data_IF_157895561800
#
_entry.id   IF_157895561800
#
_cell.length_a   1.000
_cell.length_b   1.000
_cell.length_c   1.000
_cell.angle_alpha   90.00
_cell.angle_beta   90.00
_cell.angle_gamma   90.00
#
_symmetry.space_group_name_H-M   'P 1'
#
loop_
_entity.id
_entity.type
_entity.pdbx_description
1 polymer ?
#
# COMPACT_ATOMS: atom_id res chain seq x y z
N UNK A 1 21.73 21.19 -0.64
CA UNK A 1 21.75 19.40 -0.89
C UNK A 1 20.75 18.48 -1.60
N UNK A 2 20.76 17.53 -2.55
CA UNK A 2 20.37 17.02 -3.25
C UNK A 2 19.52 15.93 -2.95
N UNK A 3 18.75 16.44 -2.30
CA UNK A 3 17.12 15.20 -1.42
C UNK A 3 16.87 14.07 -1.93
N UNK A 4 17.36 14.06 -3.67
CA UNK A 4 16.68 12.80 -4.23
C UNK A 4 17.49 12.45 -4.99
N UNK A 5 18.15 11.07 -4.80
CA UNK A 5 19.41 10.75 -5.24
C UNK A 5 19.46 9.30 -5.77
N UNK A 6 19.31 9.20 -7.37
CA UNK A 6 19.06 7.28 -7.81
C UNK A 6 20.69 7.18 -7.78
N UNK A 7 20.85 6.25 -7.42
CA UNK A 7 22.16 5.45 -7.53
C UNK A 7 21.42 3.60 -8.09
N UNK A 8 22.36 3.72 -9.33
CA UNK A 8 21.52 2.50 -10.22
C UNK A 8 19.98 2.41 -10.50
N UNK A 9 19.44 1.63 -10.04
CA UNK A 9 18.40 1.51 -10.11
C UNK A 9 17.28 1.72 -8.52
N UNK A 10 17.98 2.39 -7.97
CA UNK A 10 17.75 2.87 -6.38
C UNK A 10 17.40 3.93 -5.80
N UNK A 11 16.42 4.56 -6.25
CA UNK A 11 15.57 6.04 -5.45
C UNK A 11 16.12 6.12 -3.75
N UNK A 12 16.68 6.92 -3.74
CA UNK A 12 17.05 7.34 -2.24
C UNK A 12 16.40 8.72 -1.73
N UNK A 13 15.47 8.66 -1.14
CA UNK A 13 14.67 10.36 -0.93
C UNK A 13 15.04 10.41 0.40
N UNK A 14 15.62 11.65 0.79
CA UNK A 14 15.26 12.31 2.00
C UNK A 14 14.75 13.29 2.33
N UNK A 15 13.85 13.27 1.45
CA UNK A 15 12.74 14.04 2.69
C UNK A 15 11.74 13.23 3.53
N UNK A 16 11.07 14.43 4.00
CA UNK A 16 9.74 13.89 4.44
C UNK A 16 8.46 13.61 3.99
N UNK A 17 8.40 14.33 3.09
CA UNK A 17 7.05 14.18 2.09
C UNK A 17 7.24 14.00 0.68
N UNK A 18 7.27 13.89 0.08
CA UNK A 18 7.12 13.12 -1.18
C UNK A 18 6.26 13.85 -2.31
N UNK A 19 6.17 14.41 -3.12
CA UNK A 19 5.37 15.15 -4.27
C UNK A 19 5.69 14.26 -5.24
N UNK A 20 4.70 14.10 -6.46
CA UNK A 20 4.76 14.52 -7.85
C UNK A 20 5.70 14.75 -8.47
N UNK A 21 5.86 15.73 -8.44
CA UNK A 21 6.77 17.12 -9.10
C UNK A 21 8.35 16.69 -8.95
N UNK A 22 8.53 16.46 -7.34
CA UNK A 22 9.71 15.83 -7.18
C UNK A 22 10.38 14.22 -8.23
N UNK A 23 9.42 14.20 -8.75
CA UNK A 23 9.83 12.87 -9.49
C UNK A 23 9.74 12.77 -11.24
N UNK A 24 9.35 13.85 -11.77
CA UNK A 24 9.13 14.20 -13.16
C UNK A 24 10.72 14.30 -14.09
N UNK A 25 11.52 14.25 -13.05
CA UNK A 25 13.08 14.26 -13.47
C UNK A 25 13.72 12.64 -13.54
N UNK A 26 13.03 11.73 -12.85
CA UNK A 26 13.16 10.14 -12.92
C UNK A 26 12.73 9.31 -14.13
N UNK A 27 13.29 8.47 -15.06
CA UNK A 27 12.68 7.57 -15.44
C UNK A 27 12.25 6.58 -14.48
N UNK A 28 10.75 6.18 -14.71
CA UNK A 28 10.20 5.50 -13.79
C UNK A 28 10.58 3.69 -14.43
N UNK A 29 11.23 3.41 -15.30
CA UNK A 29 11.59 2.61 -15.88
C UNK A 29 13.12 1.84 -15.17
N UNK A 30 13.54 2.48 -14.52
CA UNK A 30 14.72 2.08 -13.95
C UNK A 30 15.06 2.22 -12.77
N UNK A 31 13.71 2.55 -12.25
CA UNK A 31 13.61 2.31 -10.41
C UNK A 31 13.05 1.02 -10.28
N UNK A 32 13.53 0.34 -9.58
CA UNK A 32 13.62 -0.92 -8.80
C UNK A 32 13.36 -1.10 -7.49
N UNK A 33 14.06 0.34 -7.01
CA UNK A 33 14.19 0.11 -4.70
C UNK A 33 13.59 1.74 -4.84
N UNK A 34 13.35 1.74 -3.71
CA UNK A 34 12.80 3.27 -3.04
C UNK A 34 13.03 2.78 -1.88
N UNK A 35 14.04 3.91 -1.16
CA UNK A 35 14.49 3.71 -0.19
C UNK A 35 14.49 5.26 0.52
N UNK A 36 13.44 5.33 1.67
CA UNK A 36 13.07 6.85 2.06
C UNK A 36 12.91 6.85 3.37
N UNK A 37 14.18 6.98 4.35
CA UNK A 37 13.96 6.59 5.75
C UNK A 37 13.19 7.51 6.37
N UNK A 38 13.03 8.76 5.94
CA UNK A 38 12.39 9.70 6.84
C UNK A 38 11.36 10.25 6.47
N UNK A 39 10.92 9.72 5.21
CA UNK A 39 9.33 9.59 4.50
C UNK A 39 8.31 9.38 5.46
N UNK A 40 7.59 10.48 5.52
CA UNK A 40 6.25 9.92 6.49
C UNK A 40 5.00 10.01 5.69
N UNK A 41 5.07 10.74 4.70
CA UNK A 41 3.66 11.22 3.82
C UNK A 41 4.48 11.01 1.92
N UNK A 42 2.97 10.34 1.53
CA UNK A 42 3.42 9.74 -0.07
C UNK A 42 2.53 11.00 -0.17
N UNK A 43 2.63 12.03 -1.60
CA UNK A 43 1.33 12.79 -1.70
C UNK A 43 0.76 11.82 -2.68
N UNK A 44 -0.42 12.27 -3.69
CA UNK A 44 -1.27 11.66 -4.50
C UNK A 44 -0.30 11.68 -5.97
N UNK A 45 -0.67 10.27 -6.29
CA UNK A 45 -0.15 9.79 -7.59
C UNK A 45 1.40 9.93 -7.72
N UNK A 46 1.77 10.30 -6.96
CA UNK A 46 3.93 9.66 -7.11
C UNK A 46 3.93 9.11 -7.55
N UNK A 47 3.76 7.59 -7.27
CA UNK A 47 4.83 6.64 -8.00
C UNK A 47 3.95 5.58 -8.63
N UNK A 48 3.00 6.35 -9.67
CA UNK A 48 2.10 6.14 -10.15
C UNK A 48 2.82 5.11 -12.07
N UNK A 49 1.85 4.07 -11.85
CA UNK A 49 3.04 3.06 -13.25
C UNK A 49 3.96 3.12 -13.06
N UNK A 50 5.11 2.92 -12.01
CA UNK A 50 6.36 2.58 -11.64
C UNK A 50 6.42 0.68 -11.75
N UNK A 51 6.34 0.26 -12.70
CA UNK A 51 5.65 -0.79 -13.10
C UNK A 51 7.21 -1.88 -12.48
N UNK A 52 8.20 -1.40 -12.77
CA UNK A 52 9.41 -2.02 -12.12
C UNK A 52 9.89 -1.65 -10.74
N UNK A 53 9.34 -1.33 -9.87
CA UNK A 53 9.44 -1.07 -8.69
C UNK A 53 8.96 -2.41 -7.97
N UNK A 54 9.72 -2.90 -7.46
CA UNK A 54 10.08 -4.23 -6.28
C UNK A 54 9.70 -4.23 -5.16
N UNK A 55 10.39 -3.12 -4.39
CA UNK A 55 10.36 -2.96 -2.96
C UNK A 55 10.90 -1.56 -2.59
N UNK A 56 9.81 -1.33 -1.65
CA UNK A 56 10.09 0.14 -1.10
C UNK A 56 10.40 0.06 0.60
N UNK A 57 11.40 0.85 1.19
CA UNK A 57 11.84 0.61 2.55
C UNK A 57 11.26 1.80 2.93
N UNK A 58 10.09 2.30 3.95
CA UNK A 58 10.11 3.40 4.45
C UNK A 58 9.22 3.49 5.84
N UNK A 59 10.55 3.58 6.79
CA UNK A 59 9.97 3.08 7.91
C UNK A 59 9.67 3.92 8.70
N UNK A 60 9.02 4.52 8.29
CA UNK A 60 8.51 6.42 9.01
C UNK A 60 7.29 6.42 8.75
N UNK A 61 7.09 5.94 7.31
CA UNK A 61 5.80 6.35 6.49
C UNK A 61 4.61 5.80 7.03
N UNK A 62 3.57 7.18 7.16
CA UNK A 62 2.08 7.07 7.47
C UNK A 62 0.84 7.43 7.07
N UNK A 63 1.27 7.73 6.13
CA UNK A 63 0.09 8.05 4.67
C UNK A 63 0.58 8.25 3.46
N UNK A 64 -0.26 7.34 2.32
CA UNK A 64 -0.34 7.40 1.26
C UNK A 64 -1.29 7.58 0.67
N UNK A 65 -1.27 8.73 -0.32
CA UNK A 65 -2.07 9.73 -1.06
C UNK A 65 -3.12 8.94 -2.13
N UNK A 66 -3.98 9.53 -2.45
CA UNK A 66 -4.72 8.63 -3.79
C UNK A 66 -3.93 8.47 -4.77
N UNK A 67 -4.10 6.90 -5.42
CA UNK A 67 -3.86 6.42 -6.62
C UNK A 67 -2.05 6.67 -6.19
N UNK A 68 -1.37 6.61 -5.42
CA UNK A 68 0.48 6.91 -5.03
C UNK A 68 1.34 5.80 -5.62
N UNK A 69 0.80 4.37 -5.66
CA UNK A 69 1.52 3.38 -6.23
C UNK A 69 0.79 2.66 -7.24
N UNK A 70 -0.48 3.28 -7.92
CA UNK A 70 -1.16 2.96 -8.79
C UNK A 70 -0.75 2.07 -9.68
N UNK A 71 -1.13 1.04 -9.95
CA UNK A 71 -0.12 0.23 -11.52
C UNK A 71 1.57 -0.32 -11.21
N UNK A 72 1.89 -0.31 -9.51
CA UNK A 72 3.16 -0.69 -9.61
C UNK A 72 3.26 -2.21 -9.60
N UNK A 73 2.96 -3.37 -10.46
CA UNK A 73 2.75 -4.21 -11.33
C UNK A 73 4.03 -5.26 -10.12
N UNK A 74 4.77 -4.29 -10.72
CA UNK A 74 6.06 -5.72 -9.56
C UNK A 74 6.55 -5.40 -8.07
N UNK A 75 5.51 -4.68 -7.57
CA UNK A 75 5.89 -3.96 -6.21
C UNK A 75 5.55 -5.67 -5.25
N UNK A 76 6.33 -6.36 -5.04
CA UNK A 76 6.33 -7.60 -3.81
C UNK A 76 6.21 -7.00 -2.82
N UNK A 77 7.07 -6.03 -1.81
CA UNK A 77 7.22 -5.46 -0.69
C UNK A 77 6.98 -4.11 -0.32
N UNK A 78 6.10 -3.38 0.55
CA UNK A 78 6.37 -2.32 1.04
C UNK A 78 6.64 -2.28 2.27
N UNK A 79 8.07 -1.54 3.55
CA UNK A 79 8.18 -1.97 4.37
C UNK A 79 7.78 -0.92 5.43
N UNK A 80 7.17 -0.66 5.37
CA UNK A 80 6.18 0.85 5.98
C UNK A 80 5.19 0.33 7.75
N UNK A 81 6.07 -0.22 8.54
CA UNK A 81 5.54 -0.13 9.99
C UNK A 81 4.21 0.81 10.58
N UNK A 82 4.60 2.29 10.52
CA UNK A 82 3.86 2.65 11.19
C UNK A 82 2.44 3.77 10.11
N UNK A 83 2.44 2.54 9.07
CA UNK A 83 1.29 3.16 7.98
C UNK A 83 0.27 3.20 9.11
N UNK A 84 -0.84 4.46 8.56
CA UNK A 84 -1.80 4.56 9.31
C UNK A 84 -2.87 4.90 8.58
N UNK A 85 -2.85 5.68 7.22
CA UNK A 85 -3.81 6.00 6.22
C UNK A 85 -3.27 5.82 4.80
N UNK A 86 -4.23 5.04 4.19
CA UNK A 86 -3.95 4.33 2.57
C UNK A 86 -5.06 4.99 1.96
N UNK A 87 -5.04 6.42 0.92
CA UNK A 87 -6.25 6.82 0.32
C UNK A 87 -6.29 6.09 -0.89
N UNK A 88 -8.13 6.27 -1.85
CA UNK A 88 -8.45 5.79 -2.55
C UNK A 88 -7.50 5.25 -3.64
N UNK A 89 -7.35 3.73 -4.04
CA UNK A 89 -6.33 3.23 -5.02
C UNK A 89 -5.20 3.51 -4.29
N UNK A 90 -4.89 3.96 -3.22
CA UNK A 90 -2.97 3.69 -3.17
C UNK A 90 -2.19 2.51 -3.71
N UNK A 91 -3.12 1.50 -3.56
CA UNK A 91 -1.72 0.24 -4.34
C UNK A 91 -2.76 -0.27 -4.81
N UNK A 92 -3.59 0.32 -5.94
CA UNK A 92 -4.16 -0.41 -7.03
C UNK A 92 -3.71 -1.24 -8.00
N UNK A 93 -3.60 -2.09 -8.26
CA UNK A 93 -3.02 -3.01 -9.73
C UNK A 93 -1.71 -3.15 -8.85
N UNK A 94 -1.31 -3.23 -7.34
CA UNK A 94 -0.13 -3.88 -7.21
C UNK A 94 -0.06 -5.22 -7.79
N UNK A 95 -0.05 -5.83 -8.44
CA UNK A 95 -0.46 -7.16 -8.67
C UNK A 95 0.49 -8.84 -8.13
N UNK A 96 1.92 -7.77 -7.84
CA UNK A 96 2.77 -8.60 -6.98
C UNK A 96 3.12 -8.33 -5.75
N UNK A 97 2.08 -7.64 -4.66
CA UNK A 97 1.90 -7.15 -3.65
C UNK A 97 1.53 -7.85 -2.39
N UNK A 98 2.34 -8.47 -1.91
CA UNK A 98 2.18 -9.72 -1.03
C UNK A 98 2.58 -9.67 0.64
N UNK A 99 3.62 -8.72 0.63
CA UNK A 99 4.09 -8.01 1.82
C UNK A 99 4.03 -6.64 2.35
N UNK A 100 3.30 -6.23 2.80
CA UNK A 100 2.99 -5.24 3.71
C UNK A 100 2.60 -5.07 4.90
N UNK A 101 3.06 -4.42 5.61
CA UNK A 101 2.77 -3.86 6.90
C UNK A 101 1.88 -3.27 7.21
N UNK A 102 0.55 -3.35 7.78
CA UNK A 102 -1.04 -3.03 8.41
C UNK A 102 -1.37 -2.93 9.83
N UNK A 103 -0.54 -2.99 10.53
CA UNK A 103 -1.00 -3.30 12.01
C UNK A 103 -1.15 -2.23 12.51
N UNK A 104 -0.80 -0.75 11.89
CA UNK A 104 -0.96 0.83 12.36
C UNK A 104 -2.07 0.88 11.69
N UNK A 105 -2.74 0.39 10.78
CA UNK A 105 -3.75 0.95 9.38
C UNK A 105 -5.16 1.31 10.38
N UNK A 106 -5.42 2.57 10.24
CA UNK A 106 -6.62 2.98 10.82
C UNK A 106 -7.85 3.19 10.38
N UNK A 107 -6.90 4.07 8.48
CA UNK A 107 -8.09 4.16 7.48
C UNK A 107 -7.72 3.53 6.17
N UNK A 108 -8.46 3.21 4.90
CA UNK A 108 -8.19 2.47 4.37
C UNK A 108 -9.42 3.08 3.54
N UNK A 109 -8.93 3.73 2.19
CA UNK A 109 -10.11 4.46 1.35
C UNK A 109 -10.49 3.30 0.43
N UNK A 110 -11.33 3.75 -1.07
CA UNK A 110 -11.93 2.68 -1.78
C UNK A 110 -11.05 2.31 -2.87
N UNK A 111 -10.98 0.92 -3.03
CA UNK A 111 -10.22 0.31 -4.10
C UNK A 111 -8.78 0.07 -3.54
N UNK A 112 -8.44 0.30 -2.53
CA UNK A 112 -6.75 0.73 -2.32
C UNK A 112 -6.17 -0.73 -2.49
N UNK A 113 -6.51 -1.94 -2.78
CA UNK A 113 -5.49 -3.07 -2.66
C UNK A 113 -6.53 -3.63 -4.62
N UNK A 114 -7.08 -3.20 -4.54
CA UNK A 114 -8.03 -3.44 -5.82
C UNK A 114 -6.97 -4.09 -7.19
N UNK A 115 -7.24 -5.78 -7.65
CA UNK A 115 -6.77 -6.46 -8.20
C UNK A 115 -4.92 -6.66 -7.61
N UNK A 116 -5.29 -6.50 -6.30
CA UNK A 116 -3.78 -7.42 -5.74
C UNK A 116 -3.96 -8.76 -5.38
N UNK A 117 -3.76 -9.50 -6.86
CA UNK A 117 -3.60 -10.70 -7.03
C UNK A 117 -2.44 -11.55 -6.02
N UNK A 118 -1.60 -10.96 -5.15
CA UNK A 118 -0.75 -11.86 -4.64
C UNK A 118 -1.18 -11.39 -2.97
N UNK A 119 -1.77 -11.00 -3.10
CA UNK A 119 -2.32 -10.30 -1.75
C UNK A 119 -3.30 -11.28 -0.83
N UNK A 120 -2.64 -11.70 0.19
CA UNK A 120 -3.36 -13.38 0.29
C UNK A 120 -3.71 -13.04 2.07
N UNK A 121 -3.21 -11.85 2.91
CA UNK A 121 -3.73 -11.50 4.23
C UNK A 121 -3.30 -9.82 4.90
N UNK A 122 -4.64 -9.90 5.22
CA UNK A 122 -5.07 -8.73 5.51
C UNK A 122 -4.84 -9.10 7.14
N UNK A 123 -3.82 -8.15 7.99
CA UNK A 123 -3.64 -8.03 9.43
C UNK A 123 -3.87 -6.12 9.40
N UNK A 124 -4.93 -6.11 9.92
CA UNK A 124 -4.84 -4.88 10.35
C UNK A 124 -5.84 -4.12 11.30
N UNK A 125 -5.24 -4.96 12.66
CA UNK A 125 -5.80 -4.66 14.10
C UNK A 125 -6.81 -3.04 14.57
N UNK A 126 -6.46 -2.18 14.04
CA UNK A 126 -7.22 -0.83 14.25
C UNK A 126 -7.79 -0.09 13.31
N UNK A 127 -8.12 -0.87 12.32
CA UNK A 127 -9.04 -0.40 11.17
C UNK A 127 -10.25 -1.02 11.83
N UNK A 128 -11.23 0.23 11.88
CA UNK A 128 -12.66 0.81 11.86
C UNK A 128 -13.35 0.06 11.10
N UNK A 129 -13.22 0.36 9.68
CA UNK A 129 -14.37 0.16 8.80
C UNK A 129 -13.73 -0.70 7.75
N UNK A 130 -14.21 -1.52 6.91
CA UNK A 130 -14.31 -2.32 5.94
C UNK A 130 -14.91 -2.10 4.79
N UNK A 131 -14.83 -2.34 3.41
CA UNK A 131 -15.70 -2.47 2.39
C UNK A 131 -15.33 -3.90 1.19
N UNK A 132 -16.26 -4.05 0.60
CA UNK A 132 -15.83 -4.99 -0.44
C UNK A 132 -14.77 -4.44 -2.04
N UNK A 133 -15.03 -3.34 -1.93
CA UNK A 133 -14.24 -2.41 -3.03
C UNK A 133 -12.82 -2.48 -2.63
N UNK A 134 -12.34 -2.21 -1.02
CA UNK A 134 -11.10 -2.26 -0.85
C UNK A 134 -10.50 -3.43 -1.17
N UNK A 135 -10.47 -4.27 -1.83
CA UNK A 135 -10.16 -5.42 -2.13
C UNK A 135 -10.97 -6.62 -3.03
N UNK A 136 -11.24 -5.38 -3.90
CA UNK A 136 -12.18 -5.89 -5.05
C UNK A 136 -10.74 -6.97 -6.10
N UNK A 137 -11.02 -7.91 -6.68
CA UNK A 137 -9.92 -8.79 -7.02
C UNK A 137 -8.82 -9.49 -6.53
N UNK A 138 -9.09 -9.19 -5.66
CA UNK A 138 -7.95 -9.66 -4.21
C UNK A 138 -7.93 -11.41 -4.42
N UNK A 139 -7.87 -12.24 -5.52
CA UNK A 139 -8.26 -13.19 -5.53
C UNK A 139 -7.75 -14.31 -4.57
N UNK A 140 -6.30 -14.35 -3.96
CA UNK A 140 -5.46 -15.16 -2.96
C UNK A 140 -5.79 -14.30 -1.48
N UNK A 141 -6.34 -13.57 -1.23
CA UNK A 141 -7.19 -13.27 -0.41
C UNK A 141 -7.56 -14.54 0.78
N UNK A 142 -6.98 -15.02 1.64
CA UNK A 142 -7.48 -16.45 2.22
C UNK A 142 -7.62 -15.87 4.19
N UNK A 143 -6.67 -14.96 4.42
CA UNK A 143 -6.88 -14.60 6.07
C UNK A 143 -7.16 -13.05 6.20
N UNK A 144 -8.17 -13.15 6.87
CA UNK A 144 -8.49 -11.57 7.41
C UNK A 144 -8.15 -11.53 9.11
N UNK A 145 -7.73 -10.46 10.08
CA UNK A 145 -7.63 -10.30 10.94
C UNK A 145 -7.95 -8.83 11.43
N UNK A 146 -9.01 -8.18 11.79
CA UNK A 146 -9.04 -7.00 12.25
C UNK A 146 -10.01 -6.61 13.69
N UNK A 147 -9.11 -6.91 14.51
CA UNK A 147 -9.54 -7.00 16.34
C UNK A 147 -10.59 -5.77 16.23
N UNK A 148 -10.45 -4.62 15.39
CA UNK A 148 -11.16 -3.61 15.99
C UNK A 148 -12.10 -2.96 14.86
N UNK A 149 -12.44 -4.22 14.52
CA UNK A 149 -13.33 -3.90 12.97
C UNK A 149 -15.20 -3.94 13.45
N UNK A 150 -15.55 -2.70 13.40
CA UNK A 150 -17.20 -2.56 13.67
C UNK A 150 -18.35 -2.53 12.44
N UNK A 151 -17.42 -1.96 11.49
CA UNK A 151 -18.63 -1.57 10.35
C UNK A 151 -17.85 -2.65 8.98
N UNK A 152 -18.82 -2.94 8.73
CA UNK A 152 -18.50 -4.27 7.28
C UNK A 152 -19.69 -3.88 6.23
N UNK A 153 -19.12 -3.46 5.25
CA UNK A 153 -20.39 -3.11 4.31
C UNK A 153 -20.07 -4.32 3.23
N UNK A 154 -20.71 -4.94 2.75
CA UNK A 154 -20.71 -6.31 1.83
C UNK A 154 -19.01 -7.03 1.90
N UNK A 155 -18.46 -7.16 2.75
CA UNK A 155 -17.03 -7.79 3.04
C UNK A 155 -16.87 -9.31 2.74
N UNK A 156 -15.76 -10.34 2.50
CA UNK A 156 -15.75 -11.15 2.80
C UNK A 156 -16.88 -12.06 1.76
N UNK A 157 -17.28 -11.79 0.88
CA UNK A 157 -17.74 -12.43 -0.41
C UNK A 157 -16.30 -13.23 -1.55
N UNK A 158 -15.22 -13.03 -1.13
CA UNK A 158 -14.02 -13.69 -1.38
C UNK A 158 -13.85 -14.77 -1.64
N UNK A 159 -14.17 -15.99 -2.57
CA UNK A 159 -14.02 -17.67 -2.69
C UNK A 159 -13.06 -18.01 -2.32
N UNK A 160 -11.62 -17.38 -1.80
CA UNK A 160 -10.81 -18.27 -1.49
C UNK A 160 -10.40 -17.48 -0.07
N UNK A 161 -11.27 -16.99 0.62
CA UNK A 161 -11.11 -16.39 2.07
C UNK A 161 -11.64 -17.55 2.93
N UNK A 162 -10.63 -18.19 3.99
CA UNK A 162 -10.93 -19.10 4.61
C UNK A 162 -11.01 -18.61 6.46
N UNK A 163 -10.08 -17.92 6.54
CA UNK A 163 -9.76 -17.26 7.59
C UNK A 163 -10.40 -15.69 8.31
N UNK A 164 -11.00 -15.55 9.07
CA UNK A 164 -11.38 -14.39 9.45
C UNK A 164 -11.33 -14.14 10.72
N UNK A 165 -11.16 -13.24 11.26
CA UNK A 165 -10.69 -12.76 13.26
C UNK A 165 -11.33 -11.73 12.79
N UNK A 166 -12.65 -11.03 13.20
CA UNK A 166 -13.05 -9.94 13.66
C UNK A 166 -14.24 -9.83 14.47
N UNK A 167 -13.68 -9.85 16.07
CA UNK A 167 -14.29 -10.10 17.30
C UNK A 167 -15.46 -9.01 17.81
N UNK A 168 -15.27 -7.88 17.04
CA UNK A 168 -16.05 -6.30 17.09
C UNK A 168 -17.12 -6.74 16.00
N UNK A 169 -16.90 -7.06 15.01
CA UNK A 169 -17.54 -6.77 13.92
C UNK A 169 -19.26 -7.73 14.35
N UNK A 170 -20.27 -6.97 14.51
CA UNK A 170 -21.52 -7.57 14.70
C UNK A 170 -22.19 -7.56 13.17
#
# INVERSE_FOLDING_TARGET
CNKYILVNNTLVVLETEVTAQNLESFDKREIFYLIAPYCVKIQAKCFVCFRNLRYAWLPKLQQVGASSFSGCYSLFKLSCKNLQDAQIQAFSQCFSLSQIDLHELIQLGNSVFSNGFAFQVLSANKLKRLNEQQFLECNQLFYVNCDSLTECSTCFKNKKLKFVHTPKLK
#
